data_IF_618701179312
#
_entry.id   IF_618701179312
#
_cell.length_a   1.000
_cell.length_b   1.000
_cell.length_c   1.000
_cell.angle_alpha   90.00
_cell.angle_beta   90.00
_cell.angle_gamma   90.00
#
_symmetry.space_group_name_H-M   'P 1'
#
loop_
_entity.id
_entity.type
_entity.pdbx_description
1 polymer ?
#
# COMPACT_ATOMS: atom_id res chain seq x y z
N UNK A 1 -3.68 -33.13 37.10
CA UNK A 1 -3.93 -31.46 36.90
C UNK A 1 -2.51 -30.29 36.28
N UNK A 2 -1.57 -30.60 36.75
CA UNK A 2 -0.36 -30.39 36.23
C UNK A 2 -0.29 -30.38 34.95
N UNK A 3 -0.46 -31.63 34.20
CA UNK A 3 -0.55 -32.08 32.75
C UNK A 3 -1.26 -31.16 31.98
N UNK A 4 -2.34 -31.06 32.50
CA UNK A 4 -3.73 -30.41 32.02
C UNK A 4 -3.22 -29.16 31.39
N UNK A 5 -2.82 -28.32 32.59
CA UNK A 5 -2.82 -26.77 32.54
C UNK A 5 -1.61 -27.07 31.25
N UNK A 6 -0.21 -27.66 31.48
CA UNK A 6 0.70 -27.71 30.74
C UNK A 6 -0.05 -28.13 29.13
N UNK A 7 -0.39 -29.12 28.44
CA UNK A 7 -1.02 -28.72 27.68
C UNK A 7 -1.86 -28.14 27.00
N UNK A 8 -2.83 -27.12 27.94
CA UNK A 8 -3.56 -26.40 27.59
C UNK A 8 -2.94 -24.93 27.25
N UNK A 9 -1.68 -25.02 27.72
CA UNK A 9 -0.79 -23.87 27.81
C UNK A 9 0.12 -23.97 26.19
N UNK A 10 0.52 -25.81 25.77
CA UNK A 10 1.20 -25.49 24.76
C UNK A 10 0.26 -25.82 23.59
N UNK A 11 -1.24 -25.81 23.32
CA UNK A 11 -2.41 -25.44 22.69
C UNK A 11 -2.38 -23.65 22.60
N UNK A 12 -2.13 -23.20 23.55
CA UNK A 12 -2.58 -21.96 23.22
C UNK A 12 -1.53 -21.48 22.63
N UNK A 13 -0.09 -22.06 23.07
CA UNK A 13 1.41 -21.35 22.30
C UNK A 13 1.09 -22.33 20.84
N UNK A 14 0.58 -22.64 20.44
CA UNK A 14 0.55 -23.45 18.84
C UNK A 14 -0.60 -22.46 18.55
N UNK A 15 -1.45 -22.31 19.14
CA UNK A 15 -2.65 -21.30 18.46
C UNK A 15 -2.29 -19.74 18.26
N UNK A 16 -1.14 -19.24 19.37
CA UNK A 16 -0.63 -17.64 18.71
C UNK A 16 0.39 -17.65 18.01
N UNK A 17 1.54 -18.80 17.74
CA UNK A 17 1.89 -18.88 17.11
C UNK A 17 1.58 -19.07 15.19
N UNK A 18 0.60 -19.65 15.41
CA UNK A 18 -0.30 -19.87 13.62
C UNK A 18 -0.73 -18.24 13.42
N UNK A 19 -1.31 -17.55 14.77
CA UNK A 19 -1.91 -16.30 14.66
C UNK A 19 -0.83 -15.36 14.51
N UNK A 20 0.24 -15.36 14.49
CA UNK A 20 1.11 -14.76 14.54
C UNK A 20 1.87 -14.44 12.63
N UNK A 21 1.57 -16.17 12.36
CA UNK A 21 2.22 -16.35 10.95
C UNK A 21 1.15 -16.13 10.34
N UNK A 22 -0.22 -16.01 10.46
CA UNK A 22 -1.08 -15.49 9.72
C UNK A 22 -1.10 -14.14 9.52
N UNK A 23 -0.65 -12.77 10.59
CA UNK A 23 -0.71 -11.80 10.82
C UNK A 23 0.64 -11.17 9.62
N UNK A 24 1.60 -11.87 10.21
CA UNK A 24 2.62 -11.71 9.36
C UNK A 24 2.81 -12.13 7.93
N UNK A 25 1.92 -13.01 7.19
CA UNK A 25 1.19 -12.90 6.25
C UNK A 25 0.71 -11.77 5.34
N UNK A 26 -0.49 -11.52 6.19
CA UNK A 26 -1.19 -10.36 5.92
C UNK A 26 -0.27 -9.22 6.17
N UNK A 27 0.75 -8.90 6.69
CA UNK A 27 1.21 -7.82 6.62
C UNK A 27 2.27 -7.58 5.63
N UNK A 28 2.95 -9.28 5.35
CA UNK A 28 3.51 -9.23 3.71
C UNK A 28 3.00 -8.59 2.10
N UNK A 29 1.53 -8.96 2.61
CA UNK A 29 0.77 -8.78 1.57
C UNK A 29 0.23 -7.31 1.33
N UNK A 30 -0.13 -6.89 2.65
CA UNK A 30 -0.36 -5.72 2.52
C UNK A 30 1.07 -4.42 2.19
N UNK A 31 2.06 -4.89 2.32
CA UNK A 31 3.12 -4.03 1.56
C UNK A 31 3.52 -4.52 0.07
N UNK A 32 3.26 -5.53 -0.63
CA UNK A 32 3.20 -5.92 -1.83
C UNK A 32 2.01 -4.68 -2.55
N UNK A 33 0.92 -5.10 -1.81
CA UNK A 33 -0.30 -4.08 -2.00
C UNK A 33 0.09 -2.39 -2.01
N UNK A 34 1.25 -1.77 -1.05
CA UNK A 34 1.28 -0.53 -0.96
C UNK A 34 2.48 -0.18 -2.02
N UNK A 35 3.28 -1.21 -2.18
CA UNK A 35 4.25 -0.56 -3.20
C UNK A 35 3.68 -0.84 -4.86
N UNK A 36 2.70 -1.73 -4.88
CA UNK A 36 2.22 -1.65 -6.22
C UNK A 36 1.32 -0.06 -6.30
N UNK A 37 0.56 0.19 -5.52
CA UNK A 37 -0.05 1.33 -5.60
C UNK A 37 0.70 2.30 -5.72
N UNK A 38 1.74 2.41 -4.70
CA UNK A 38 2.61 3.89 -4.68
C UNK A 38 3.71 3.95 -6.51
N UNK A 39 3.70 2.65 -7.06
CA UNK A 39 4.32 2.76 -7.92
C UNK A 39 3.18 3.13 -9.19
N UNK A 40 2.05 2.97 -8.73
CA UNK A 40 1.07 3.50 -9.85
C UNK A 40 1.19 5.01 -9.28
N UNK A 41 0.93 5.10 -8.60
CA UNK A 41 0.89 6.96 -8.11
C UNK A 41 1.98 7.71 -8.51
N UNK A 42 3.50 7.27 -8.37
CA UNK A 42 4.32 7.54 -9.11
C UNK A 42 4.49 7.72 -10.60
N UNK A 43 3.98 7.09 -10.83
CA UNK A 43 3.65 6.76 -12.49
C UNK A 43 2.35 7.90 -13.07
N UNK A 44 1.33 7.99 -12.74
CA UNK A 44 0.54 8.75 -12.88
C UNK A 44 0.65 10.20 -12.50
N UNK A 45 1.25 10.48 -11.45
CA UNK A 45 2.33 12.13 -11.24
C UNK A 45 3.18 12.02 -12.12
N UNK A 46 3.61 11.59 -12.71
CA UNK A 46 4.79 11.72 -14.21
C UNK A 46 3.93 12.36 -14.84
N UNK A 47 2.11 11.69 -15.22
CA UNK A 47 2.14 11.24 -16.63
C UNK A 47 1.14 13.63 -16.54
N UNK A 48 0.88 13.31 -14.79
CA UNK A 48 0.03 14.61 -14.81
C UNK A 48 0.99 15.78 -14.76
N UNK A 49 1.94 15.30 -14.49
CA UNK A 49 2.75 16.53 -14.52
C UNK A 49 3.53 16.95 -16.23
N UNK A 50 4.03 15.74 -17.06
CA UNK A 50 3.63 15.73 -18.66
C UNK A 50 2.55 16.44 -19.09
N UNK A 51 1.17 15.96 -18.95
CA UNK A 51 0.17 17.14 -19.46
C UNK A 51 0.15 18.36 -18.86
N UNK A 52 0.35 18.88 -17.27
CA UNK A 52 0.59 20.10 -16.99
C UNK A 52 1.62 20.87 -17.91
N UNK A 53 2.80 20.84 -18.11
CA UNK A 53 3.45 20.96 -19.33
C UNK A 53 3.04 21.34 -20.98
N UNK A 54 2.20 20.42 -20.98
CA UNK A 54 1.70 20.09 -22.25
C UNK A 54 0.58 21.49 -22.28
N UNK A 55 -0.24 21.39 -21.14
CA UNK A 55 -1.34 22.29 -21.14
C UNK A 55 -1.23 23.71 -21.14
N UNK A 56 0.44 23.93 -20.62
CA UNK A 56 0.91 25.07 -20.06
C UNK A 56 1.69 25.40 -21.62
N UNK A 57 1.67 24.61 -22.30
CA UNK A 57 2.74 25.28 -23.45
C UNK A 57 1.43 25.75 -24.36
N UNK A 58 0.43 24.90 -24.40
CA UNK A 58 -0.55 25.32 -25.52
C UNK A 58 -1.47 26.51 -24.81
N UNK A 59 -2.00 27.08 -23.34
CA UNK A 59 -2.51 28.04 -23.01
C UNK A 59 -2.18 29.05 -23.50
N UNK A 60 -0.38 29.30 -23.12
CA UNK A 60 0.03 30.62 -23.74
C UNK A 60 -0.79 31.36 -24.49
N UNK A 61 -0.39 30.42 -25.82
CA UNK A 61 -0.99 30.85 -27.25
C UNK A 61 -2.08 31.44 -27.82
N UNK A 62 -3.02 31.10 -26.28
CA UNK A 62 -4.63 31.83 -26.77
C UNK A 62 -4.66 32.72 -25.92
N UNK A 63 -3.72 33.54 -25.25
CA UNK A 63 -4.56 33.91 -24.28
C UNK A 63 -5.00 35.68 -24.49
N UNK A 64 -5.57 36.12 -24.19
CA UNK A 64 -5.99 36.44 -24.57
C UNK A 64 -6.44 37.32 -24.18
N UNK A 65 -6.92 38.05 -24.47
CA UNK A 65 -7.02 38.51 -24.35
C UNK A 65 -8.28 39.29 -24.39
N UNK A 66 -8.56 39.25 -23.80
CA UNK A 66 -9.23 39.53 -24.02
C UNK A 66 -9.55 40.10 -23.06
N UNK A 67 -9.25 40.56 -22.32
CA UNK A 67 -9.51 41.04 -22.11
C UNK A 67 -8.98 41.69 -21.59
#
# INVERSE_FOLDING_TARGET
>A
MTEDRLTTLEVLMAEQEKTIEELSGQIAEQWQTIERLRKKLDALADRFLVLEEQAALDVPVTKPPHW
#
